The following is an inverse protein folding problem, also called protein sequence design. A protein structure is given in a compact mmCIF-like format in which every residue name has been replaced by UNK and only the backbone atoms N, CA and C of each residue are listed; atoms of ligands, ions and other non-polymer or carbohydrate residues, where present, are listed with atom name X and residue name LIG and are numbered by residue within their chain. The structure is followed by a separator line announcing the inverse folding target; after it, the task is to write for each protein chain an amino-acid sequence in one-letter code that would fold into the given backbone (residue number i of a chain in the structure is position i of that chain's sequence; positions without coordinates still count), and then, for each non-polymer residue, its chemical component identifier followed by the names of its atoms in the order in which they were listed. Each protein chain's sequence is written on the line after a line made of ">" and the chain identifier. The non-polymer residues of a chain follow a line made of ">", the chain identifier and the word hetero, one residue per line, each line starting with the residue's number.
data_IF_347435393419
#
_entry.id   IF_347435393419
#
_cell.length_a   1.000
_cell.length_b   1.000
_cell.length_c   1.000
_cell.angle_alpha   90.00
_cell.angle_beta   90.00
_cell.angle_gamma   90.00
#
_symmetry.space_group_name_H-M   'P 1'
#
loop_
_entity.id
_entity.type
_entity.pdbx_description
1 polymer ?
#
# COMPACT_ATOMS: atom_id res chain seq x y z
N UNK A 1 -21.24 7.16 6.34
CA UNK A 1 -19.74 7.17 5.29
C UNK A 1 -19.47 4.83 5.62
N UNK A 2 -19.50 4.70 3.89
CA UNK A 2 -18.80 3.66 3.51
C UNK A 2 -17.60 3.28 3.58
N UNK A 3 -16.79 3.16 5.29
CA UNK A 3 -15.74 3.09 5.41
C UNK A 3 -15.14 2.39 4.05
N UNK A 4 -13.83 2.90 4.19
CA UNK A 4 -12.76 2.99 3.26
C UNK A 4 -12.79 0.92 3.29
N UNK A 5 -13.33 0.32 2.08
CA UNK A 5 -13.22 -1.80 2.83
C UNK A 5 -12.18 -1.94 2.81
N UNK A 6 -10.83 -1.75 3.07
CA UNK A 6 -9.55 -1.94 3.09
C UNK A 6 -9.65 -2.96 3.53
N UNK A 7 -9.94 -2.85 4.82
CA UNK A 7 -9.77 -4.44 5.82
C UNK A 7 -11.05 -4.73 5.77
N UNK A 8 -11.51 -6.22 6.32
CA UNK A 8 -12.45 -7.08 6.08
C UNK A 8 -13.41 -6.66 6.84
N UNK A 9 -14.61 -7.12 6.20
CA UNK A 9 -15.38 -6.57 7.42
C UNK A 9 -15.66 -7.31 8.82
N UNK A 10 -15.88 -7.14 9.27
CA UNK A 10 -16.41 -7.51 11.21
C UNK A 10 -17.59 -7.77 11.22
N UNK A 11 -17.81 -9.36 11.24
CA UNK A 11 -19.07 -9.86 11.19
C UNK A 11 -19.52 -9.80 13.02
N UNK A 12 -18.34 -9.93 13.75
CA UNK A 12 -18.73 -10.34 14.77
C UNK A 12 -17.59 -10.36 16.00
N UNK A 13 -17.52 -10.27 17.54
CA UNK A 13 -16.43 -9.89 18.04
C UNK A 13 -17.17 -10.53 19.47
N UNK A 14 -16.01 -11.05 20.24
CA UNK A 14 -16.00 -11.77 21.36
C UNK A 14 -14.80 -11.68 22.34
N UNK A 15 -14.76 -10.94 23.01
CA UNK A 15 -13.56 -10.50 23.71
C UNK A 15 -12.51 -9.56 23.00
N UNK A 16 -11.36 -10.70 23.06
CA UNK A 16 -10.08 -10.21 22.15
C UNK A 16 -10.48 -10.91 20.51
N UNK A 17 -11.04 -11.67 20.52
CA UNK A 17 -11.36 -12.35 19.38
C UNK A 17 -12.31 -11.04 18.00
N UNK A 18 -12.21 -11.63 17.31
CA UNK A 18 -12.53 -11.44 16.09
C UNK A 18 -13.21 -12.11 14.79
N UNK A 19 -14.54 -11.98 14.08
CA UNK A 19 -14.55 -12.72 12.92
C UNK A 19 -14.46 -12.14 11.79
N UNK A 20 -14.53 -12.19 10.82
CA UNK A 20 -14.86 -11.19 9.72
C UNK A 20 -15.37 -12.09 8.59
N UNK A 21 -15.40 -11.29 6.89
CA UNK A 21 -15.87 -11.95 6.42
C UNK A 21 -14.78 -12.91 5.69
N UNK A 22 -15.26 -14.09 5.20
CA UNK A 22 -14.75 -15.07 4.59
C UNK A 22 -13.74 -14.73 3.73
N UNK A 23 -12.45 -14.31 4.16
CA UNK A 23 -11.59 -14.33 2.94
C UNK A 23 -10.32 -15.45 2.29
N UNK A 24 -9.86 -15.32 0.64
CA UNK A 24 -8.89 -16.21 0.64
C UNK A 24 -7.71 -15.45 0.70
N UNK A 25 -7.34 -16.17 1.12
CA UNK A 25 -4.99 -15.73 1.64
C UNK A 25 -5.07 -15.66 0.13
N UNK A 26 -4.09 -14.76 -0.55
CA UNK A 26 -3.27 -14.13 -1.55
C UNK A 26 -1.76 -14.71 -1.15
N UNK A 27 -1.59 -16.04 -2.19
CA UNK A 27 -0.51 -16.01 -1.94
C UNK A 27 0.65 -16.25 -3.77
N UNK A 28 1.35 -15.12 -4.07
CA UNK A 28 1.51 -15.52 -5.15
C UNK A 28 2.69 -17.11 -5.31
N UNK A 29 2.13 -17.66 -6.52
CA UNK A 29 2.82 -19.01 -7.23
C UNK A 29 3.02 -18.26 -8.52
N UNK A 30 3.42 -19.42 -9.19
CA UNK A 30 4.05 -19.19 -10.74
C UNK A 30 3.28 -19.04 -11.55
N UNK A 31 2.33 -19.67 -11.52
CA UNK A 31 0.98 -19.79 -12.46
C UNK A 31 0.14 -18.46 -12.60
N UNK A 32 0.63 -17.53 -11.56
CA UNK A 32 -0.38 -16.16 -11.50
C UNK A 32 0.44 -15.32 -11.81
N UNK A 33 1.54 -15.47 -12.95
CA UNK A 33 2.08 -14.71 -14.03
C UNK A 33 1.41 -14.66 -14.76
N UNK A 34 0.54 -14.67 -15.19
CA UNK A 34 -0.38 -15.08 -16.58
C UNK A 34 -1.30 -14.25 -16.36
N UNK A 35 -1.88 -13.88 -14.87
CA UNK A 35 -2.97 -13.23 -14.39
C UNK A 35 -2.25 -11.90 -13.81
N UNK A 36 -0.78 -11.19 -14.30
CA UNK A 36 -0.13 -10.21 -13.68
C UNK A 36 -0.54 -9.01 -13.62
N UNK A 37 -1.22 -8.36 -14.84
CA UNK A 37 -2.25 -7.65 -15.27
C UNK A 37 -3.52 -7.46 -14.78
N UNK A 38 -4.07 -8.44 -14.13
CA UNK A 38 -4.97 -8.52 -13.03
C UNK A 38 -4.85 -8.17 -11.93
N UNK A 39 -3.56 -8.62 -11.64
CA UNK A 39 -3.26 -8.45 -10.48
C UNK A 39 -2.69 -7.29 -10.15
N UNK A 40 -2.15 -6.88 -10.91
CA UNK A 40 -1.35 -5.13 -11.18
C UNK A 40 -2.84 -4.42 -11.16
N UNK A 41 -4.15 -4.21 -11.66
CA UNK A 41 -5.27 -3.54 -11.34
C UNK A 41 -5.48 -2.98 -10.00
N UNK A 42 -5.69 -4.70 -9.26
CA UNK A 42 -6.32 -4.85 -8.38
C UNK A 42 -5.17 -4.57 -6.78
N UNK A 43 -3.91 -4.39 -6.93
CA UNK A 43 -2.88 -3.82 -6.48
C UNK A 43 -3.33 -2.39 -6.31
N UNK A 44 -3.47 -1.98 -7.41
CA UNK A 44 -3.72 -0.54 -7.65
C UNK A 44 -4.98 -0.08 -6.87
N UNK A 45 -5.57 -0.85 -7.23
CA UNK A 45 -7.53 -0.66 -6.69
C UNK A 45 -6.91 -0.51 -4.71
N UNK A 46 -5.96 -1.38 -4.39
CA UNK A 46 -6.05 -1.53 -2.76
C UNK A 46 -5.39 -0.11 -2.48
N UNK A 47 -4.40 0.68 -3.69
CA UNK A 47 -3.64 1.83 -3.00
C UNK A 47 -4.29 2.64 -3.29
N UNK A 48 -5.58 2.97 -4.11
CA UNK A 48 -6.18 4.21 -4.36
C UNK A 48 -7.14 4.01 -2.49
N UNK A 49 -7.45 3.12 -2.15
CA UNK A 49 -7.88 2.97 -0.87
C UNK A 49 -6.95 3.52 0.15
N UNK A 50 -5.72 3.36 0.27
CA UNK A 50 -4.86 3.49 1.27
C UNK A 50 -4.99 4.89 1.48
N UNK A 51 -4.61 5.78 -0.55
CA UNK A 51 -4.95 7.18 -0.68
C UNK A 51 -6.22 7.91 0.36
N UNK A 52 -6.93 7.34 -0.24
CA UNK A 52 -8.39 7.87 -0.04
C UNK A 52 -9.22 7.80 1.27
N UNK A 53 -7.71 7.18 2.31
CA UNK A 53 -8.75 6.88 3.56
C UNK A 53 -9.33 7.61 4.13
N UNK A 54 -10.07 7.64 4.46
CA UNK A 54 -10.93 8.73 5.53
C UNK A 54 -10.27 10.18 5.84
N UNK A 55 -9.81 10.83 6.91
CA UNK A 55 -9.47 12.33 7.10
C UNK A 55 -7.97 12.44 6.71
N UNK A 56 -7.42 11.48 6.79
CA UNK A 56 -5.58 11.36 6.45
C UNK A 56 -5.37 9.68 5.67
N UNK A 57 -4.14 9.59 4.31
CA UNK A 57 -3.82 8.56 4.25
C UNK A 57 -3.12 7.62 4.63
N UNK A 58 -3.44 6.11 4.97
CA UNK A 58 -3.62 4.95 5.78
C UNK A 58 -1.67 4.86 5.19
N UNK A 59 -0.59 4.66 5.91
CA UNK A 59 0.83 4.30 5.41
C UNK A 59 0.83 2.87 5.86
N UNK A 60 1.25 1.93 4.73
CA UNK A 60 1.70 0.56 4.95
C UNK A 60 2.94 0.04 4.86
N UNK A 61 3.40 -0.41 6.02
CA UNK A 61 5.11 -0.33 6.51
C UNK A 61 5.03 -2.03 6.68
N UNK A 62 4.14 -2.80 5.93
CA UNK A 62 4.61 -4.27 6.12
C UNK A 62 4.13 -4.80 4.58
N UNK A 63 4.38 -4.37 3.56
CA UNK A 63 3.96 -4.75 1.76
C UNK A 63 4.13 -5.94 1.99
N UNK A 64 3.17 -6.98 1.26
CA UNK A 64 3.75 -8.41 0.95
C UNK A 64 2.08 -8.55 0.80
N UNK A 65 2.61 -9.36 -0.55
CA UNK A 65 1.81 -10.52 -1.26
C UNK A 65 0.78 -11.40 -0.16
N UNK A 66 1.06 -11.66 0.66
CA UNK A 66 1.03 -12.54 1.98
C UNK A 66 -0.46 -12.35 3.01
N UNK A 67 -0.12 -10.80 3.40
CA UNK A 67 -0.60 -9.99 3.79
C UNK A 67 -2.07 -9.57 3.18
N UNK A 68 -2.35 -9.88 1.87
CA UNK A 68 -3.52 -9.40 1.95
C UNK A 68 -4.27 -10.73 0.98
N UNK A 69 -5.56 -10.43 0.71
CA UNK A 69 -6.68 -11.77 0.79
C UNK A 69 -7.69 -10.76 -0.29
N UNK A 70 -8.57 -11.94 -0.49
CA UNK A 70 -9.29 -11.78 -2.13
C UNK A 70 -10.63 -12.11 -1.39
N UNK A 71 -11.74 -11.01 -1.21
CA UNK A 71 -12.80 -10.95 -1.29
C UNK A 71 -14.32 -11.53 -2.03
N UNK A 72 -14.63 -12.32 -2.35
CA UNK A 72 -16.37 -12.63 -3.04
C UNK A 72 -16.90 -11.51 -3.36
N UNK A 73 -17.01 -10.52 -2.07
CA UNK A 73 -17.55 -8.77 -2.26
C UNK A 73 -17.04 -8.09 -2.93
N UNK A 74 -15.90 -7.83 -2.68
CA UNK A 74 -15.10 -6.86 -3.57
C UNK A 74 -14.34 -7.54 -4.95
N UNK A 75 -14.53 -8.20 -6.00
CA UNK A 75 -13.96 -8.29 -7.30
C UNK A 75 -13.24 -7.17 -7.84
N UNK A 76 -12.37 -6.61 -7.33
CA UNK A 76 -11.41 -5.49 -7.88
C UNK A 76 -10.58 -5.01 -7.11
N UNK A 77 -10.26 -5.45 -6.16
CA UNK A 77 -9.18 -5.17 -5.23
C UNK A 77 -8.85 -6.48 -3.85
N UNK A 78 -7.34 -6.31 -3.45
CA UNK A 78 -7.17 -6.64 -2.50
C UNK A 78 -7.74 -6.42 -1.36
N UNK A 79 -7.97 -7.14 -0.59
CA UNK A 79 -8.32 -6.76 1.21
C UNK A 79 -7.00 -6.78 2.00
N UNK A 80 -6.68 -6.14 3.25
CA UNK A 80 -5.80 -6.52 3.96
C UNK A 80 -6.01 -7.29 4.96
N UNK A 81 -5.29 -8.84 5.25
CA UNK A 81 -5.76 -9.43 6.22
C UNK A 81 -4.99 -9.36 7.04
N UNK A 82 -3.33 -8.67 7.22
CA UNK A 82 -2.82 -8.26 8.18
C UNK A 82 -2.24 -6.87 8.28
N UNK A 83 -2.92 -6.38 9.38
CA UNK A 83 -2.72 -5.05 9.15
C UNK A 83 -1.76 -4.25 10.66
N UNK A 84 -1.15 -4.95 11.23
CA UNK A 84 -0.39 -4.52 12.46
C UNK A 84 0.87 -3.66 12.32
N UNK A 85 1.31 -3.68 11.11
CA UNK A 85 2.12 -2.48 10.48
C UNK A 85 1.43 -1.47 9.67
N UNK A 86 -0.23 -1.09 9.90
CA UNK A 86 -0.94 -0.30 9.49
C UNK A 86 -1.12 1.10 10.46
N UNK A 87 -0.63 2.50 9.52
CA UNK A 87 -0.83 3.51 10.51
C UNK A 87 -1.61 4.33 9.86
N UNK A 88 -2.09 5.32 10.57
CA UNK A 88 -2.62 6.89 10.29
C UNK A 88 -1.39 7.39 9.73
N UNK A 89 -1.79 8.93 8.73
CA UNK A 89 -0.58 8.95 8.40
C UNK A 89 -0.21 10.20 9.81
N UNK A 90 -0.25 10.37 10.85
CA UNK A 90 -0.13 11.24 12.14
C UNK A 90 0.42 10.16 13.07
N UNK A 91 -0.12 8.92 12.84
CA UNK A 91 0.46 7.82 14.27
C UNK A 91 1.67 7.86 13.52
N UNK A 92 1.61 7.43 11.97
CA UNK A 92 3.10 6.98 12.00
C UNK A 92 4.28 8.26 11.92
N UNK A 93 3.34 9.19 11.71
CA UNK A 93 4.69 10.49 12.17
C UNK A 93 4.89 10.34 13.56
N UNK A 94 3.99 10.17 14.15
CA UNK A 94 4.68 10.40 15.85
C UNK A 94 5.45 9.14 16.16
N UNK A 95 5.42 8.12 15.55
CA UNK A 95 6.05 6.63 15.49
C UNK A 95 7.89 6.92 15.28
N UNK A 96 7.76 7.89 14.45
CA UNK A 96 9.23 8.11 13.53
C UNK A 96 9.80 9.26 14.30
N UNK A 97 9.20 10.30 13.95
CA UNK A 97 9.68 11.62 14.84
C UNK A 97 10.33 12.00 16.31
N UNK A 98 11.44 11.90 16.49
CA UNK A 98 12.32 12.10 17.52
C UNK A 98 12.16 11.02 18.33
N UNK A 99 12.42 10.00 17.70
CA UNK A 99 13.10 8.41 17.93
C UNK A 99 14.73 8.71 17.37
N UNK A 100 15.42 8.49 18.52
CA UNK A 100 17.06 8.97 18.32
C UNK A 100 17.57 7.52 17.36
N UNK A 101 18.47 8.39 17.01
CA UNK A 101 19.11 7.41 15.72
C UNK A 101 20.33 7.85 15.63
N UNK A 102 21.41 6.86 15.28
CA UNK A 102 23.02 7.10 14.92
C UNK A 102 22.83 7.18 12.96
N UNK A 103 21.72 6.29 12.23
CA UNK A 103 21.88 5.93 11.06
C UNK A 103 20.46 5.67 10.53
N UNK A 104 20.02 6.63 9.33
CA UNK A 104 18.75 6.11 8.70
C UNK A 104 18.70 4.40 8.72
N UNK A 105 19.06 3.78 8.78
CA UNK A 105 19.08 2.61 8.76
C UNK A 105 17.67 2.15 10.31
N UNK A 106 18.51 2.68 11.05
CA UNK A 106 17.76 3.26 12.90
C UNK A 106 16.36 3.44 12.87
N UNK A 107 15.93 4.75 11.22
CA UNK A 107 14.73 5.25 11.11
C UNK A 107 13.71 4.62 10.47
N UNK A 108 13.72 3.53 10.93
CA UNK A 108 12.56 2.71 10.00
C UNK A 108 11.86 1.47 10.49
N UNK A 109 10.31 1.75 9.85
CA UNK A 109 9.30 0.73 10.83
C UNK A 109 9.18 0.00 9.51
N UNK A 110 9.39 -1.22 9.74
CA UNK A 110 9.69 -2.50 8.22
C UNK A 110 9.19 -1.70 7.12
N UNK A 111 8.80 -1.95 6.20
CA UNK A 111 9.04 -0.85 4.92
C UNK A 111 9.07 0.33 4.88
N UNK A 112 8.48 1.49 5.70
CA UNK A 112 8.51 2.69 5.80
C UNK A 112 9.87 3.55 6.03
N UNK A 113 10.90 4.12 5.86
CA UNK A 113 11.94 4.73 6.18
C UNK A 113 11.85 6.08 6.15
N UNK A 114 12.71 6.58 7.01
CA UNK A 114 13.01 8.24 7.51
C UNK A 114 14.21 8.43 7.65
N UNK A 115 15.02 9.96 7.65
CA UNK A 115 16.44 9.81 7.65
C UNK A 115 16.52 10.31 9.24
N UNK A 116 17.57 10.09 9.95
CA UNK A 116 18.47 10.50 10.96
C UNK A 116 19.35 11.82 11.02
N UNK A 117 18.74 13.12 11.36
CA UNK A 117 18.55 13.85 11.29
C UNK A 117 20.05 14.39 11.79
N UNK A 118 20.56 15.66 11.89
CA UNK A 118 21.81 16.02 12.56
C UNK A 118 21.72 16.03 13.65
N UNK A 119 19.73 16.04 14.67
CA UNK A 119 19.82 16.05 15.94
C UNK A 119 19.91 15.02 16.52
N UNK A 120 20.36 13.88 15.85
CA UNK A 120 20.75 12.24 15.89
C UNK A 120 18.82 11.68 16.02
N UNK A 121 18.10 12.56 15.51
CA UNK A 121 16.60 11.95 16.03
C UNK A 121 16.08 11.70 14.62
N UNK A 122 15.45 10.82 14.11
CA UNK A 122 14.50 10.49 12.98
C UNK A 122 13.39 11.32 12.62
N UNK A 123 13.31 11.72 11.18
CA UNK A 123 12.58 12.59 10.17
C UNK A 123 11.09 11.92 10.05
N UNK A 124 10.33 12.84 9.28
CA UNK A 124 9.08 12.10 8.92
C UNK A 124 9.17 11.44 7.95
N UNK A 125 8.54 10.23 7.40
CA UNK A 125 8.96 9.35 6.16
C UNK A 125 8.97 10.11 4.93
N UNK A 126 10.13 9.28 4.21
CA UNK A 126 10.88 9.84 3.62
C UNK A 126 10.10 8.99 1.89
N UNK A 127 9.88 7.60 2.25
CA UNK A 127 9.27 6.85 0.94
C UNK A 127 7.79 6.90 0.82
N UNK A 128 7.11 7.08 -0.07
CA UNK A 128 5.65 7.05 0.01
C UNK A 128 5.06 5.51 -0.44
N UNK A 129 4.01 5.27 0.05
CA UNK A 129 2.80 4.02 -0.77
C UNK A 129 3.36 3.40 -1.99
N UNK A 130 3.07 4.79 -3.18
CA UNK A 130 3.12 4.75 -4.23
C UNK A 130 5.03 3.21 -4.60
N UNK A 131 5.74 3.99 -3.67
CA UNK A 131 7.11 3.05 -4.02
C UNK A 131 7.21 2.02 -3.57
N UNK A 132 6.62 1.89 -2.41
CA UNK A 132 7.06 0.59 -1.57
C UNK A 132 6.01 -0.45 -2.59
N UNK A 133 5.05 0.06 -2.82
CA UNK A 133 4.09 -0.96 -3.81
C UNK A 133 4.71 -1.06 -4.70
N UNK A 134 5.67 -0.19 -5.49
CA UNK A 134 6.08 -0.52 -6.78
C UNK A 134 6.95 -1.26 -6.71
N UNK A 135 8.26 -1.03 -5.58
CA UNK A 135 9.44 -2.15 -4.57
C UNK A 135 8.70 -3.96 -4.57
N UNK A 136 7.74 -3.51 -3.88
CA UNK A 136 7.44 -4.72 -2.84
C UNK A 136 6.43 -5.79 -4.11
N UNK A 137 5.69 -5.34 -4.33
CA UNK A 137 4.67 -5.68 -5.58
C UNK A 137 4.89 -5.98 -6.83
N UNK A 138 5.02 -4.36 -7.27
CA UNK A 138 5.05 -4.54 -8.97
C UNK A 138 5.93 -5.10 -9.28
N UNK A 139 7.11 -4.71 -9.25
CA UNK A 139 8.67 -5.35 -10.02
C UNK A 139 8.24 -6.61 -9.23
N UNK A 140 8.14 -7.75 -8.40
CA UNK A 140 7.52 -9.07 -8.42
C UNK A 140 7.10 -9.57 -9.48
N UNK A 141 5.95 -8.68 -10.44
CA UNK A 141 5.19 -9.15 -11.28
C UNK A 141 5.95 -9.21 -12.57
N UNK A 142 6.64 -7.93 -12.40
CA UNK A 142 6.54 -7.15 -13.79
C UNK A 142 8.00 -6.73 -13.72
N UNK A 143 9.06 -7.27 -12.98
CA UNK A 143 10.65 -6.89 -12.48
C UNK A 143 11.02 -5.46 -12.97
N UNK A 144 11.92 -5.49 -13.75
CA UNK A 144 12.18 -4.04 -14.01
C UNK A 144 11.14 -3.19 -15.57
N UNK A 145 10.44 -4.16 -16.25
CA UNK A 145 9.90 -3.83 -17.52
C UNK A 145 9.26 -2.23 -17.57
N UNK A 146 9.26 -1.72 -18.60
CA UNK A 146 9.11 -0.33 -18.45
C UNK A 146 7.91 -0.53 -19.69
N UNK A 147 7.06 0.66 -19.16
CA UNK A 147 5.61 0.51 -19.90
C UNK A 147 5.02 1.89 -19.71
N UNK A 148 5.37 3.10 -21.02
CA UNK A 148 4.19 3.71 -20.17
C UNK A 148 2.89 4.53 -20.86
N UNK A 149 2.37 3.03 -21.60
CA UNK A 149 1.20 2.84 -22.12
C UNK A 149 0.28 2.41 -20.92
N UNK A 150 1.03 1.68 -20.21
CA UNK A 150 0.55 1.33 -18.56
C UNK A 150 0.40 2.03 -17.63
N UNK A 151 -0.44 3.03 -18.01
CA UNK A 151 -0.14 4.21 -16.33
C UNK A 151 0.40 3.76 -15.47
N UNK A 152 -0.19 2.23 -14.60
CA UNK A 152 0.05 2.10 -12.97
C UNK A 152 1.80 1.29 -13.56
N UNK A 153 2.24 0.64 -14.23
CA UNK A 153 3.44 0.75 -14.72
C UNK A 153 4.14 2.17 -14.75
N UNK A 154 3.91 2.93 -15.64
CA UNK A 154 4.58 4.06 -15.79
C UNK A 154 4.63 5.12 -14.83
N UNK A 155 3.74 4.88 -13.57
CA UNK A 155 3.52 5.64 -12.21
C UNK A 155 4.56 4.80 -11.34
N UNK A 156 4.89 3.68 -11.68
CA UNK A 156 6.31 2.81 -10.79
C UNK A 156 7.82 3.17 -11.32
N UNK A 157 7.69 3.88 -12.32
CA UNK A 157 8.87 4.29 -13.05
C UNK A 157 9.53 5.98 -12.11
N UNK A 158 10.49 5.75 -11.26
CA UNK A 158 11.00 6.86 -11.03
C UNK A 158 11.74 7.99 -12.28
N UNK A 159 11.86 7.68 -13.07
CA UNK A 159 11.94 8.85 -14.45
C UNK A 159 10.87 9.33 -14.79
N UNK A 160 9.59 9.03 -14.86
CA UNK A 160 8.27 10.14 -15.01
C UNK A 160 7.90 10.86 -14.22
N UNK A 161 8.64 11.07 -13.59
CA UNK A 161 8.72 12.85 -13.14
C UNK A 161 8.88 12.12 -11.30
N UNK A 162 8.81 13.59 -10.85
CA UNK A 162 8.46 13.11 -9.33
C UNK A 162 7.63 12.61 -9.06
N UNK A 163 7.60 12.45 -7.28
CA UNK A 163 6.52 11.44 -6.73
C UNK A 163 4.70 11.96 -7.42
N UNK A 164 4.96 13.16 -6.97
CA UNK A 164 3.71 14.38 -7.05
C UNK A 164 2.97 14.13 -8.25
N UNK A 165 3.87 14.18 -8.82
CA UNK A 165 3.46 14.21 -10.65
C UNK A 165 3.19 13.11 -11.40
N UNK A 166 3.73 11.53 -10.57
CA UNK A 166 3.33 10.21 -10.92
C UNK A 166 1.78 10.02 -10.10
N UNK A 167 2.23 10.60 -8.29
CA UNK A 167 0.65 10.32 -7.84
C UNK A 167 -0.63 11.15 -8.55
N UNK A 168 -0.14 12.22 -9.03
CA UNK A 168 -1.64 12.98 -9.72
C UNK A 168 -1.90 12.40 -10.74
N UNK A 169 -1.26 11.71 -12.09
CA UNK A 169 -1.66 10.82 -12.86
C UNK A 169 -1.99 9.37 -12.80
N UNK A 170 -1.91 8.81 -11.89
CA UNK A 170 -2.30 7.69 -10.53
C UNK A 170 -4.25 8.10 -10.56
N UNK A 171 -4.15 9.31 -9.67
CA UNK A 171 -5.36 9.57 -9.26
C UNK A 171 -6.20 9.85 -10.19
N UNK A 172 -5.59 10.49 -11.72
CA UNK A 172 -6.58 10.34 -12.85
C UNK A 172 -7.31 9.52 -13.40
N UNK A 173 -5.60 8.21 -13.49
CA UNK A 173 -6.20 6.92 -13.75
C UNK A 173 -7.21 6.12 -13.11
N UNK A 174 -7.44 5.94 -12.10
CA UNK A 174 -7.98 5.89 -10.41
C UNK A 174 -9.44 6.20 -10.89
N UNK A 175 -9.51 7.64 -11.28
CA UNK A 175 -11.00 8.33 -11.43
C UNK A 175 -11.83 7.40 -12.62
N UNK A 176 -10.72 6.91 -13.72
CA UNK A 176 -11.72 6.53 -15.15
C UNK A 176 -11.84 4.87 -14.45
N UNK A 177 -10.70 4.49 -14.44
CA UNK A 177 -10.62 2.71 -14.03
C UNK A 177 -11.23 2.10 -13.21
N UNK A 178 -11.12 2.74 -12.30
CA UNK A 178 -11.58 1.78 -10.86
C UNK A 178 -12.65 2.57 -10.39
N UNK A 179 -13.88 2.03 -10.34
CA UNK A 179 -15.17 2.97 -9.59
C UNK A 179 -14.95 3.28 -8.20
N UNK A 180 -15.22 4.58 -7.74
CA UNK A 180 -15.46 4.29 -6.51
C UNK A 180 -16.64 3.48 -6.02
N UNK A 181 -16.12 3.06 -4.75
CA UNK A 181 -16.83 2.37 -4.01
C UNK A 181 -17.96 2.98 -2.73
#
# INVERSE_FOLDING_TARGET
>A
LPLTRVTPKIIGTCGQFYSTEVLVAFRMKGYYMNLKGKILVHIMGTLKLFYEFLNEPLQWCDVRFDNLGLSADYPKRFVLMDGDMVYTESRLRAALQGRSCATDADCTIGDCKARCTSDLTCSDRTDSNLEVFCEKLVRKLFGHTYSTHNKYLAACQETNGNITQRLNELRLTWSWNLSDV
#
